data_IF_024107358313
#
_entry.id   IF_024107358313
#
_cell.length_a   1.000
_cell.length_b   1.000
_cell.length_c   1.000
_cell.angle_alpha   90.00
_cell.angle_beta   90.00
_cell.angle_gamma   90.00
#
_symmetry.space_group_name_H-M   'P 1'
#
loop_
_entity.id
_entity.type
_entity.pdbx_description
1 polymer ?
#
# COMPACT_ATOMS: atom_id res chain seq x y z
N UNK A 1 10.70 22.68 -3.36
CA UNK A 1 9.77 21.66 -2.45
C UNK A 1 10.73 20.37 -2.63
N UNK A 2 10.83 19.88 -3.67
CA UNK A 2 11.17 18.46 -3.80
C UNK A 2 12.78 17.88 -3.46
N UNK A 3 13.84 19.02 -3.38
CA UNK A 3 14.69 19.19 -2.69
C UNK A 3 14.65 19.56 -1.50
N UNK A 4 14.13 20.28 -0.77
CA UNK A 4 13.84 20.72 0.42
C UNK A 4 13.18 19.48 1.27
N UNK A 5 12.27 18.70 0.44
CA UNK A 5 11.60 17.65 1.34
C UNK A 5 12.67 16.62 0.64
N UNK A 6 13.43 16.38 0.88
CA UNK A 6 14.70 15.22 0.33
C UNK A 6 13.80 14.18 -0.76
N UNK A 7 13.01 13.99 -1.29
CA UNK A 7 12.47 13.30 -2.46
C UNK A 7 13.49 13.19 -3.44
N UNK A 8 14.14 14.10 -3.92
CA UNK A 8 14.95 13.85 -5.03
C UNK A 8 16.35 13.74 -4.58
N UNK A 9 16.95 13.85 -3.54
CA UNK A 9 18.01 13.36 -2.86
C UNK A 9 18.15 11.93 -2.79
N UNK A 10 17.24 11.08 -2.27
CA UNK A 10 17.02 9.82 -2.00
C UNK A 10 18.10 8.73 -3.02
N UNK A 11 18.80 8.02 -2.21
CA UNK A 11 19.45 7.08 -3.07
C UNK A 11 18.80 6.31 -3.61
N UNK A 12 19.25 5.87 -5.07
CA UNK A 12 18.57 5.17 -5.77
C UNK A 12 16.79 5.84 -6.18
N UNK A 13 16.36 6.95 -5.93
CA UNK A 13 15.60 7.91 -6.38
C UNK A 13 15.34 7.59 -8.10
N UNK A 14 14.20 7.27 -8.44
CA UNK A 14 13.80 6.77 -9.67
C UNK A 14 13.34 8.77 -10.09
N UNK A 15 12.76 9.64 -8.98
CA UNK A 15 12.38 10.46 -9.07
C UNK A 15 13.87 11.89 -10.22
N UNK A 16 14.80 10.97 -9.92
CA UNK A 16 16.06 12.14 -10.35
C UNK A 16 16.42 11.62 -11.84
N UNK A 17 15.77 10.76 -12.36
CA UNK A 17 15.77 10.56 -13.96
C UNK A 17 14.44 10.91 -14.44
N UNK A 18 13.30 11.29 -13.53
CA UNK A 18 12.04 11.57 -14.14
C UNK A 18 11.10 12.87 -13.10
N UNK A 19 12.03 13.85 -13.70
CA UNK A 19 11.98 15.13 -13.37
C UNK A 19 9.97 15.78 -13.37
N UNK A 20 9.94 15.54 -14.70
CA UNK A 20 8.59 15.84 -15.50
C UNK A 20 7.82 15.24 -14.94
N UNK A 21 7.40 13.89 -15.12
CA UNK A 21 6.62 13.04 -14.32
C UNK A 21 6.58 13.57 -12.59
N UNK A 22 7.83 13.98 -12.58
CA UNK A 22 7.55 13.88 -10.63
C UNK A 22 6.76 15.29 -10.39
N UNK A 23 7.28 16.43 -11.19
CA UNK A 23 6.82 17.69 -10.99
C UNK A 23 5.21 17.94 -11.72
N UNK A 24 5.17 17.28 -12.47
CA UNK A 24 2.92 16.71 -12.98
C UNK A 24 2.33 16.75 -11.85
N UNK A 25 2.81 15.33 -11.40
CA UNK A 25 2.17 14.36 -10.35
C UNK A 25 2.01 15.31 -9.32
N UNK A 26 2.88 15.92 -8.40
CA UNK A 26 2.61 17.11 -7.55
C UNK A 26 2.17 18.04 -8.09
N UNK A 27 1.82 18.64 -8.92
CA UNK A 27 1.33 19.98 -9.30
C UNK A 27 -0.28 19.16 -9.58
N UNK A 28 -0.70 18.31 -10.30
CA UNK A 28 -1.58 17.88 -10.60
C UNK A 28 -2.64 17.07 -8.80
N UNK A 29 -1.63 16.67 -7.88
CA UNK A 29 -1.83 16.64 -6.22
C UNK A 29 -2.61 17.45 -5.14
N UNK A 30 -1.56 18.78 -5.53
CA UNK A 30 -1.74 19.96 -4.88
C UNK A 30 -2.85 20.51 -6.23
N UNK A 31 -3.12 20.28 -7.00
CA UNK A 31 -4.44 21.06 -7.93
C UNK A 31 -5.89 20.52 -7.12
N UNK A 32 -5.82 18.97 -7.36
CA UNK A 32 -6.93 18.28 -7.19
C UNK A 32 -6.93 18.36 -5.65
N UNK A 33 -6.61 18.80 -4.62
CA UNK A 33 -6.29 18.83 -3.20
C UNK A 33 -7.19 20.31 -2.77
N UNK A 34 -6.44 21.34 -3.78
CA UNK A 34 -6.88 22.60 -3.75
C UNK A 34 -8.24 22.98 -4.22
N UNK A 35 -8.38 22.54 -5.13
CA UNK A 35 -9.83 22.89 -6.04
C UNK A 35 -11.07 22.07 -6.26
N UNK A 36 -10.72 20.50 -6.28
CA UNK A 36 -11.81 19.72 -6.34
C UNK A 36 -10.90 18.29 -5.13
N UNK A 37 -11.06 18.28 -3.40
CA UNK A 37 -10.80 17.62 -3.22
C UNK A 37 -11.45 16.77 -2.52
N UNK A 38 -13.25 16.64 -3.46
CA UNK A 38 -13.99 15.68 -3.79
C UNK A 38 -13.62 14.56 -4.46
N UNK A 39 -12.95 14.87 -5.26
CA UNK A 39 -12.19 13.39 -6.13
C UNK A 39 -11.74 12.46 -5.39
N UNK A 40 -10.78 13.13 -4.27
CA UNK A 40 -10.70 12.50 -3.95
C UNK A 40 -10.92 11.46 -3.05
N UNK A 41 -12.44 11.78 -2.45
CA UNK A 41 -13.02 10.46 -1.56
C UNK A 41 -13.65 9.29 -2.31
N UNK A 42 -13.12 9.32 -3.74
CA UNK A 42 -13.78 8.87 -4.91
C UNK A 42 -15.16 8.71 -5.34
N UNK A 43 -15.14 8.70 -6.72
CA UNK A 43 -16.39 9.13 -7.31
C UNK A 43 -17.01 7.76 -7.41
N UNK A 44 -18.54 7.39 -7.30
CA UNK A 44 -19.26 6.69 -7.55
C UNK A 44 -19.22 6.31 -8.76
N UNK A 45 -19.26 5.48 -9.59
CA UNK A 45 -19.67 4.62 -10.94
C UNK A 45 -20.93 4.53 -10.37
N UNK A 46 -21.43 4.59 -12.04
CA UNK A 46 -22.73 4.46 -12.66
C UNK A 46 -23.31 3.10 -11.59
N UNK A 47 -22.64 1.73 -12.16
CA UNK A 47 -23.27 0.75 -11.44
C UNK A 47 -24.02 0.74 -9.99
N UNK A 48 -22.15 1.45 -9.28
CA UNK A 48 -22.99 1.65 -7.60
C UNK A 48 -23.82 2.53 -7.36
N UNK A 49 -24.00 3.52 -8.00
CA UNK A 49 -25.31 4.14 -8.25
C UNK A 49 -26.38 4.03 -8.80
N UNK A 50 -26.68 3.11 -9.34
CA UNK A 50 -28.10 1.89 -9.71
C UNK A 50 -28.42 0.83 -7.95
N UNK A 51 -27.07 0.35 -7.58
CA UNK A 51 -27.60 -0.54 -6.58
C UNK A 51 -27.72 -0.15 -5.31
N UNK A 52 -27.75 1.17 -5.32
CA UNK A 52 -27.96 2.35 -4.03
C UNK A 52 -29.45 2.33 -3.98
N UNK A 53 -30.33 1.69 -2.86
CA UNK A 53 -31.81 2.26 -2.54
C UNK A 53 -31.52 3.82 -2.79
N UNK A 54 -32.77 4.11 -3.75
CA UNK A 54 -33.45 5.43 -3.24
C UNK A 54 -33.43 6.19 -2.18
N UNK A 55 -32.78 7.00 -2.19
CA UNK A 55 -32.63 8.01 -0.42
C UNK A 55 -34.04 8.26 -0.14
N UNK A 56 -34.73 7.63 0.25
CA UNK A 56 -36.05 8.12 1.45
C UNK A 56 -35.65 9.97 1.37
N UNK A 57 -36.75 10.55 0.80
CA UNK A 57 -36.05 12.06 1.78
C UNK A 57 -36.97 12.28 2.91
N UNK A 58 -36.30 11.54 4.04
CA UNK A 58 -37.08 12.14 5.21
C UNK A 58 -37.20 14.05 5.60
N UNK A 59 -38.85 13.79 5.33
CA UNK A 59 -38.81 15.43 5.82
C UNK A 59 -37.75 15.89 6.40
N UNK A 60 -37.39 17.16 6.55
CA UNK A 60 -36.64 17.25 7.53
C UNK A 60 -37.33 17.92 9.08
N UNK A 61 -36.59 17.33 9.58
CA UNK A 61 -37.02 17.57 11.31
C UNK A 61 -36.63 18.48 11.62
N UNK A 62 -36.78 19.72 12.21
CA UNK A 62 -36.45 20.85 12.81
C UNK A 62 -35.45 20.55 13.79
N UNK A 63 -34.01 20.13 13.37
CA UNK A 63 -33.64 19.68 14.72
C UNK A 63 -33.07 21.30 15.17
N UNK A 64 -33.78 21.73 16.63
CA UNK A 64 -33.14 22.50 17.41
C UNK A 64 -31.69 22.45 17.85
N UNK A 65 -31.01 23.52 17.14
CA UNK A 65 -29.52 23.51 17.05
C UNK A 65 -29.53 23.81 18.44
N UNK A 66 -30.32 24.52 19.17
CA UNK A 66 -29.71 25.00 20.42
C UNK A 66 -30.36 24.20 21.71
N UNK A 67 -30.81 22.86 21.37
CA UNK A 67 -30.63 21.98 22.51
C UNK A 67 -29.43 20.81 22.31
N UNK A 68 -29.00 20.74 20.93
CA UNK A 68 -27.70 20.10 21.30
C UNK A 68 -26.50 20.40 21.78
N UNK A 69 -25.96 22.12 21.58
CA UNK A 69 -25.42 22.79 21.90
C UNK A 69 -25.38 22.71 23.50
N UNK A 70 -26.63 22.96 24.45
CA UNK A 70 -26.52 22.57 26.14
C UNK A 70 -26.16 21.22 25.98
N UNK A 71 -26.46 20.47 25.32
CA UNK A 71 -26.58 18.83 25.86
C UNK A 71 -24.73 18.82 26.05
N UNK A 72 -24.23 19.30 24.62
CA UNK A 72 -23.01 18.85 24.84
C UNK A 72 -21.52 20.09 25.92
N UNK A 73 -22.44 20.76 26.44
CA UNK A 73 -21.98 21.64 27.36
C UNK A 73 -21.89 20.96 28.62
N UNK A 74 -22.32 20.10 28.97
CA UNK A 74 -22.27 18.87 30.44
C UNK A 74 -21.62 17.78 30.08
N UNK A 75 -21.11 18.00 29.21
CA UNK A 75 -19.99 16.57 28.93
C UNK A 75 -18.57 16.46 28.41
N UNK A 76 -18.23 17.77 28.30
CA UNK A 76 -16.79 18.00 28.44
C UNK A 76 -15.81 17.72 29.26
N UNK A 77 -15.31 16.50 29.15
CA UNK A 77 -14.41 15.39 29.80
C UNK A 77 -13.65 15.16 28.58
N UNK A 78 -12.60 15.90 29.22
CA UNK A 78 -11.22 16.37 28.55
C UNK A 78 -10.32 15.27 27.68
N UNK A 79 -10.56 14.54 26.34
CA UNK A 79 -9.75 13.95 25.85
C UNK A 79 -8.79 14.69 25.10
N UNK A 80 -7.76 14.19 25.65
CA UNK A 80 -6.29 14.40 25.05
C UNK A 80 -5.89 13.33 23.81
N UNK A 81 -5.37 14.10 22.73
CA UNK A 81 -5.46 13.01 21.33
C UNK A 81 -4.41 12.49 21.57
N UNK A 82 -4.59 11.07 22.35
CA UNK A 82 -3.62 9.43 21.93
C UNK A 82 -2.89 9.84 20.44
N UNK A 83 -1.47 9.87 20.70
CA UNK A 83 -0.78 9.85 19.15
C UNK A 83 -0.24 8.51 18.58
N UNK A 84 -1.39 7.67 18.33
CA UNK A 84 -0.92 6.57 17.93
C UNK A 84 -0.25 6.62 16.80
N UNK A 85 1.46 6.36 17.37
CA UNK A 85 2.26 5.93 16.15
C UNK A 85 2.07 4.69 15.35
N UNK A 86 1.58 5.32 14.68
CA UNK A 86 1.72 4.38 13.52
C UNK A 86 2.46 3.76 13.14
N UNK A 87 3.56 2.50 13.62
CA UNK A 87 4.38 1.78 13.27
C UNK A 87 4.08 1.10 11.82
N UNK A 88 4.59 1.32 10.38
CA UNK A 88 4.35 0.84 9.18
C UNK A 88 3.90 -0.48 9.72
N UNK A 89 2.35 -1.11 9.25
CA UNK A 89 2.13 -1.98 9.09
C UNK A 89 2.30 -2.85 7.57
N UNK A 90 3.92 -3.47 7.56
CA UNK A 90 4.15 -4.09 6.50
C UNK A 90 2.85 -4.49 5.84
N UNK A 91 1.96 -4.15 4.97
CA UNK A 91 1.13 -5.07 4.24
C UNK A 91 1.85 -6.59 4.56
N UNK A 92 1.17 -7.26 4.98
CA UNK A 92 0.89 -8.99 4.61
C UNK A 92 0.51 -9.03 3.42
N UNK A 93 1.73 -8.72 2.50
CA UNK A 93 0.91 -9.67 1.62
C UNK A 93 1.68 -11.25 1.99
N UNK A 94 0.80 -12.24 2.31
CA UNK A 94 0.94 -13.24 1.83
C UNK A 94 1.59 -13.49 1.12
N UNK A 95 3.01 -13.90 1.28
CA UNK A 95 4.53 -13.86 0.52
C UNK A 95 4.04 -15.11 -0.93
N UNK A 96 4.02 -14.47 -2.27
CA UNK A 96 3.89 -15.59 -3.51
C UNK A 96 4.75 -16.38 -3.28
N UNK A 97 4.67 -17.72 -3.65
CA UNK A 97 5.40 -19.21 -3.32
C UNK A 97 6.82 -18.80 -3.73
N UNK A 98 6.76 -17.81 -4.81
CA UNK A 98 8.04 -17.59 -5.36
C UNK A 98 8.95 -16.44 -4.95
N UNK A 99 8.64 -15.85 -3.93
CA UNK A 99 9.06 -14.77 -2.75
C UNK A 99 9.99 -15.33 -1.58
N UNK A 100 9.28 -16.28 -1.23
CA UNK A 100 9.65 -17.35 0.04
C UNK A 100 10.39 -18.20 -0.58
N UNK A 101 10.35 -18.63 -1.77
CA UNK A 101 11.96 -19.67 -2.30
C UNK A 101 13.23 -18.40 -2.75
N UNK A 102 12.89 -17.43 -3.18
CA UNK A 102 13.92 -16.62 -3.35
C UNK A 102 14.85 -16.26 -2.37
N UNK A 103 13.54 -15.79 -0.96
CA UNK A 103 14.31 -15.56 0.36
C UNK A 103 15.18 -16.57 0.88
N UNK A 104 14.88 -18.06 0.65
CA UNK A 104 15.50 -19.07 1.10
C UNK A 104 16.85 -19.12 0.25
N UNK A 105 17.03 -18.86 -0.88
CA UNK A 105 17.99 -18.57 -1.66
C UNK A 105 18.70 -17.58 -1.18
N UNK A 106 18.97 -16.37 -0.94
CA UNK A 106 19.24 -15.45 -0.44
C UNK A 106 19.86 -16.13 0.73
N UNK A 107 19.12 -16.56 1.63
CA UNK A 107 19.79 -17.09 2.58
C UNK A 107 21.16 -18.19 2.81
N UNK A 108 21.11 -18.92 1.54
CA UNK A 108 22.08 -19.69 1.60
C UNK A 108 23.10 -18.73 0.83
N UNK A 109 22.85 -17.83 0.24
CA UNK A 109 23.99 -17.16 -0.23
C UNK A 109 24.25 -16.79 -2.01
N UNK A 110 23.13 -17.35 -2.72
CA UNK A 110 22.72 -16.80 -4.21
C UNK A 110 22.21 -15.58 -4.00
N UNK A 111 22.56 -14.86 -5.32
CA UNK A 111 22.45 -13.41 -5.21
C UNK A 111 20.99 -13.26 -5.87
N UNK A 112 20.93 -11.89 -5.79
CA UNK A 112 19.10 -11.66 -5.98
C UNK A 112 18.51 -11.88 -7.35
N UNK A 113 19.33 -11.59 -8.38
CA UNK A 113 19.26 -11.55 -9.71
C UNK A 113 19.50 -13.57 -9.66
N UNK A 114 20.38 -14.27 -9.29
CA UNK A 114 20.32 -15.43 -9.75
C UNK A 114 19.21 -16.66 -9.01
N UNK A 115 18.76 -15.48 -7.98
CA UNK A 115 17.24 -16.56 -7.15
C UNK A 115 16.16 -16.04 -7.96
N UNK A 116 16.04 -14.60 -9.09
CA UNK A 116 14.88 -14.65 -9.56
C UNK A 116 14.83 -15.42 -10.75
N UNK A 117 15.64 -15.88 -11.30
CA UNK A 117 16.14 -16.59 -12.50
C UNK A 117 15.88 -18.01 -12.26
N UNK A 118 16.07 -18.60 -10.78
CA UNK A 118 16.56 -19.64 -10.58
C UNK A 118 14.61 -20.04 -10.32
N UNK A 119 14.16 -18.99 -9.35
CA UNK A 119 12.62 -19.28 -8.93
C UNK A 119 11.94 -19.60 -10.40
N UNK A 120 12.19 -18.62 -11.21
CA UNK A 120 11.53 -18.07 -12.72
C UNK A 120 10.89 -19.32 -13.32
N UNK A 121 12.02 -20.70 -13.27
CA UNK A 121 12.06 -21.59 -14.03
C UNK A 121 11.03 -22.85 -13.65
N UNK A 122 11.11 -22.60 -11.96
CA UNK A 122 9.77 -23.79 -11.27
C UNK A 122 8.46 -23.61 -11.09
N UNK A 123 7.45 -24.25 -11.29
CA UNK A 123 6.10 -23.49 -10.96
C UNK A 123 6.17 -23.53 -9.66
N UNK A 124 4.87 -22.83 -9.31
CA UNK A 124 4.47 -22.57 -7.85
C UNK A 124 4.32 -23.85 -7.12
N UNK A 125 3.52 -24.44 -7.50
CA UNK A 125 3.28 -26.34 -6.99
C UNK A 125 5.05 -26.80 -6.77
N UNK A 126 5.80 -27.03 -7.74
CA UNK A 126 6.79 -27.26 -7.39
C UNK A 126 7.79 -26.33 -6.49
N UNK A 127 7.45 -25.81 -6.52
CA UNK A 127 8.06 -24.62 -5.54
C UNK A 127 7.58 -24.55 -3.78
N UNK A 128 6.11 -24.87 -3.78
CA UNK A 128 5.95 -25.29 -2.47
C UNK A 128 6.48 -26.68 -2.03
N UNK A 129 6.87 -28.18 -3.01
CA UNK A 129 7.65 -29.29 -2.97
C UNK A 129 8.61 -28.77 -2.79
N UNK A 130 9.63 -28.24 -3.24
CA UNK A 130 10.52 -27.74 -3.02
C UNK A 130 11.07 -27.32 -1.59
N UNK A 131 9.91 -26.38 -0.97
CA UNK A 131 10.18 -25.50 0.23
C UNK A 131 9.63 -26.58 1.34
N UNK A 132 9.29 -27.36 1.11
CA UNK A 132 9.26 -28.96 2.14
C UNK A 132 10.45 -29.46 2.42
N UNK A 133 11.37 -29.26 1.66
CA UNK A 133 12.55 -30.37 1.41
C UNK A 133 13.41 -29.22 1.33
N UNK A 134 14.38 -28.87 2.94
CA UNK A 134 15.67 -28.47 2.94
C UNK A 134 16.57 -28.59 1.81
N UNK A 135 17.02 -29.96 1.92
CA UNK A 135 18.05 -30.45 0.95
C UNK A 135 17.71 -30.26 -0.50
N UNK A 136 16.59 -30.14 -1.08
CA UNK A 136 16.17 -30.18 -2.49
C UNK A 136 16.17 -28.55 -2.82
N UNK A 137 16.46 -28.05 -2.12
CA UNK A 137 17.01 -26.28 -2.27
C UNK A 137 18.39 -26.19 -2.77
N UNK A 138 19.42 -27.29 -1.95
CA UNK A 138 20.88 -27.48 -2.15
C UNK A 138 21.16 -28.05 -3.23
N UNK A 139 19.83 -28.97 -3.75
CA UNK A 139 20.52 -29.62 -5.04
C UNK A 139 20.27 -28.47 -6.22
N UNK A 140 18.86 -27.72 -6.26
CA UNK A 140 18.72 -26.43 -7.32
C UNK A 140 20.26 -26.01 -7.51
N UNK A 141 20.77 -25.68 -6.51
CA UNK A 141 21.84 -24.49 -6.04
C UNK A 141 23.16 -25.10 -7.29
N UNK A 142 23.17 -26.51 -6.47
CA UNK A 142 24.29 -27.07 -7.05
C UNK A 142 24.54 -27.18 -8.45
N UNK A 143 23.41 -27.58 -9.13
CA UNK A 143 22.46 -27.92 -10.33
C UNK A 143 23.04 -26.96 -11.07
N UNK A 144 22.77 -25.47 -10.65
CA UNK A 144 22.42 -24.23 -11.21
C UNK A 144 24.30 -23.75 -11.58
N UNK A 145 25.28 -24.16 -10.63
CA UNK A 145 26.71 -24.01 -10.70
C UNK A 145 27.41 -24.62 -10.95
N UNK A 146 27.22 -25.86 -11.59
CA UNK A 146 27.78 -26.96 -12.01
C UNK A 146 27.37 -27.08 -13.79
N UNK A 147 26.08 -26.49 -13.87
CA UNK A 147 26.20 -26.63 -15.71
C UNK A 147 26.87 -24.97 -15.97
#
# INVERSE_FOLDING_TARGET
>A
MAKAEGWYNKNGSKWKTLPELMLSYRAQSFFISQYFPEVKFGLKTTDELMDMPEAKVVDEKKIDLNKIAKEKTKKNEKVEPEIIEIEPESSETTPLPGDILEAELLKRGVNENEADEIASRYSNEQIKAVLNDPASIDTIINDYFKG
#
